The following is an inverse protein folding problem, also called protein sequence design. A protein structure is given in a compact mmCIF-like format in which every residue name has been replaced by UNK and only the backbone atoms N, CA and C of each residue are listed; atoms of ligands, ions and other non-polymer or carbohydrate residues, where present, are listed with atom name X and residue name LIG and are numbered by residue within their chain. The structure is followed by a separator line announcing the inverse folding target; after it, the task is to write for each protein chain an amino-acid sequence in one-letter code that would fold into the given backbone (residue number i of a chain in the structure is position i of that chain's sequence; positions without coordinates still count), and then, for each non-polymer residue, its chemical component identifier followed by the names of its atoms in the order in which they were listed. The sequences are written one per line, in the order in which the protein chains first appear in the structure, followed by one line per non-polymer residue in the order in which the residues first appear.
data_IF_787842226406
#
_entry.id   IF_787842226406
#
_cell.length_a   1.000
_cell.length_b   1.000
_cell.length_c   1.000
_cell.angle_alpha   90.00
_cell.angle_beta   90.00
_cell.angle_gamma   90.00
#
_symmetry.space_group_name_H-M   'P 1'
#
loop_
_entity.id
_entity.type
_entity.pdbx_description
1 polymer ?
#
# COMPACT_ATOMS: atom_id res chain seq x y z
N UNK A 1 -12.27 -0.09 42.83
CA UNK A 1 -12.09 2.08 42.85
C UNK A 1 -10.82 1.97 42.06
N UNK A 2 -10.66 2.43 40.69
CA UNK A 2 -11.23 3.53 39.92
C UNK A 2 -11.12 2.78 38.81
N UNK A 3 -12.67 2.66 37.75
CA UNK A 3 -12.68 3.02 36.71
C UNK A 3 -12.62 4.35 36.43
N UNK A 4 -11.03 4.62 35.95
CA UNK A 4 -10.72 6.31 35.26
C UNK A 4 -10.39 5.51 33.80
N UNK A 5 -10.88 6.35 32.78
CA UNK A 5 -10.41 7.24 32.05
C UNK A 5 -9.84 6.60 30.70
N UNK A 6 -10.65 5.45 29.88
CA UNK A 6 -10.46 4.29 28.74
C UNK A 6 -10.58 5.87 27.92
N UNK A 7 -9.55 5.95 26.89
CA UNK A 7 -9.68 6.70 25.88
C UNK A 7 -10.59 6.69 25.24
N UNK A 8 -11.06 8.06 23.87
CA UNK A 8 -12.74 8.63 23.77
C UNK A 8 -12.51 7.24 22.27
N UNK A 9 -11.59 6.41 21.85
CA UNK A 9 -11.15 5.48 20.81
C UNK A 9 -11.78 4.16 21.42
N UNK A 10 -11.72 3.94 22.99
CA UNK A 10 -11.92 2.78 23.50
C UNK A 10 -13.70 2.28 23.10
N UNK A 11 -14.39 3.33 23.37
CA UNK A 11 -15.69 3.37 23.01
C UNK A 11 -16.53 3.34 21.28
N UNK A 12 -15.69 3.70 20.93
CA UNK A 12 -16.00 3.44 19.40
C UNK A 12 -15.30 2.30 18.59
N UNK A 13 -14.14 1.58 19.35
CA UNK A 13 -14.15 0.39 18.21
C UNK A 13 -14.46 -0.84 18.50
N UNK A 14 -14.90 -1.52 18.10
CA UNK A 14 -15.69 -2.84 17.74
C UNK A 14 -15.11 -3.56 18.03
N UNK A 15 -13.66 -3.67 17.89
CA UNK A 15 -12.87 -4.50 18.67
C UNK A 15 -12.19 -4.78 19.55
N UNK A 16 -12.41 -3.52 20.53
CA UNK A 16 -12.01 -3.37 22.11
C UNK A 16 -12.38 -4.63 22.94
N UNK A 17 -13.79 -4.66 22.84
CA UNK A 17 -14.70 -5.63 23.87
C UNK A 17 -13.66 -6.88 23.31
N UNK A 18 -13.11 -7.56 22.55
CA UNK A 18 -12.24 -8.73 22.37
C UNK A 18 -10.70 -8.45 23.53
N UNK A 19 -10.44 -7.38 23.34
CA UNK A 19 -8.94 -7.34 24.02
C UNK A 19 -9.09 -7.29 25.44
N UNK A 20 -10.02 -7.35 26.26
CA UNK A 20 -10.59 -7.56 27.59
C UNK A 20 -10.80 -8.82 28.19
N UNK A 21 -10.62 -10.07 27.48
CA UNK A 21 -10.99 -11.38 27.52
C UNK A 21 -9.56 -12.26 27.52
N UNK A 22 -9.51 -13.13 28.33
CA UNK A 22 -8.31 -13.85 28.05
C UNK A 22 -8.12 -14.85 26.66
N UNK A 23 -7.86 -14.01 25.27
CA UNK A 23 -7.94 -14.35 24.18
C UNK A 23 -6.51 -15.04 24.01
N UNK A 24 -6.91 -16.37 24.40
CA UNK A 24 -5.37 -17.00 24.13
C UNK A 24 -5.09 -17.40 22.53
N UNK A 25 -3.88 -17.72 22.21
CA UNK A 25 -3.61 -18.00 20.46
C UNK A 25 -4.27 -18.82 19.95
N UNK A 26 -4.53 -19.23 19.13
CA UNK A 26 -5.65 -19.69 18.27
C UNK A 26 -5.15 -21.25 18.20
N UNK A 27 -5.80 -21.94 19.10
CA UNK A 27 -5.47 -23.16 19.14
C UNK A 27 -5.11 -24.39 17.67
N UNK A 28 -3.79 -25.05 18.05
CA UNK A 28 -3.20 -25.76 16.76
C UNK A 28 -2.21 -24.90 16.33
N UNK A 29 -1.10 -26.02 16.28
CA UNK A 29 0.19 -25.42 15.53
C UNK A 29 -0.16 -24.99 14.77
N UNK A 30 1.05 -24.19 13.51
CA UNK A 30 1.05 -23.80 11.90
C UNK A 30 2.08 -25.22 11.52
N UNK A 31 1.20 -25.98 10.85
CA UNK A 31 2.03 -27.03 10.32
C UNK A 31 2.78 -26.71 9.20
N UNK A 32 3.93 -27.10 9.15
CA UNK A 32 4.98 -26.75 7.79
C UNK A 32 4.25 -26.72 6.24
N UNK A 33 3.50 -27.65 6.30
CA UNK A 33 2.84 -27.27 4.65
C UNK A 33 1.86 -26.15 4.67
N UNK A 34 1.08 -25.76 5.78
CA UNK A 34 0.53 -24.75 5.95
C UNK A 34 1.23 -22.76 5.45
N UNK A 35 2.73 -23.62 6.27
CA UNK A 35 3.51 -22.25 6.16
C UNK A 35 4.26 -22.21 5.10
N UNK A 36 4.46 -23.30 4.35
CA UNK A 36 5.24 -23.14 2.89
C UNK A 36 4.18 -22.39 2.29
N UNK A 37 3.05 -22.97 1.71
CA UNK A 37 1.90 -22.38 1.14
C UNK A 37 1.71 -21.44 1.32
N UNK A 38 1.35 -20.59 2.60
CA UNK A 38 0.87 -19.52 3.09
C UNK A 38 1.90 -18.23 2.78
N UNK A 39 2.85 -18.29 2.96
CA UNK A 39 3.85 -17.62 2.48
C UNK A 39 4.56 -17.74 1.36
N UNK A 40 4.25 -18.69 0.31
CA UNK A 40 4.55 -18.82 -1.29
C UNK A 40 3.52 -18.03 -1.90
N UNK A 41 2.29 -17.90 -1.15
CA UNK A 41 1.55 -17.11 -2.03
C UNK A 41 1.06 -15.60 -1.95
N UNK A 42 1.66 -15.75 -0.40
CA UNK A 42 1.91 -14.12 0.14
C UNK A 42 2.77 -13.10 -0.65
N UNK A 43 4.04 -14.06 -0.80
CA UNK A 43 5.22 -13.13 -1.47
C UNK A 43 5.07 -13.12 -3.18
N UNK A 44 3.77 -14.30 -4.16
CA UNK A 44 3.63 -13.88 -4.86
C UNK A 44 2.37 -13.43 -5.32
N UNK A 45 1.60 -12.83 -4.28
CA UNK A 45 0.65 -11.70 -4.47
C UNK A 45 1.60 -10.35 -4.25
N UNK A 46 2.45 -10.15 -3.64
CA UNK A 46 3.33 -9.18 -3.28
C UNK A 46 4.07 -8.17 -4.22
N UNK A 47 4.75 -9.39 -5.15
CA UNK A 47 5.42 -9.20 -6.46
C UNK A 47 4.40 -9.06 -7.63
N UNK A 48 3.82 -9.66 -7.71
CA UNK A 48 2.05 -9.26 -8.37
C UNK A 48 1.94 -7.57 -8.17
N UNK A 49 1.34 -7.41 -7.12
CA UNK A 49 0.62 -6.04 -6.73
C UNK A 49 1.86 -4.82 -6.98
N UNK A 50 3.24 -5.28 -6.57
CA UNK A 50 4.27 -4.38 -6.70
C UNK A 50 4.54 -3.80 -8.33
N UNK A 51 4.48 -4.99 -8.88
CA UNK A 51 4.96 -4.93 -10.28
C UNK A 51 3.98 -4.10 -10.88
N UNK A 52 2.38 -4.50 -10.55
CA UNK A 52 1.04 -3.73 -11.21
C UNK A 52 1.25 -1.92 -10.79
N UNK A 53 1.32 -2.07 -9.50
CA UNK A 53 1.67 -1.10 -9.05
C UNK A 53 2.60 0.21 -9.41
N UNK A 54 3.50 -0.51 -10.45
CA UNK A 54 5.10 0.49 -10.47
C UNK A 54 4.89 0.52 -12.01
N UNK A 55 4.27 -0.55 -12.70
CA UNK A 55 3.41 0.00 -14.03
C UNK A 55 2.53 0.94 -14.31
N UNK A 56 1.73 0.86 -13.38
CA UNK A 56 0.30 1.94 -13.08
C UNK A 56 1.59 3.33 -13.27
N UNK A 57 2.37 3.13 -11.81
CA UNK A 57 3.18 4.58 -11.62
C UNK A 57 3.59 5.22 -12.94
N UNK A 58 4.97 4.57 -13.86
CA UNK A 58 5.39 3.99 -14.82
C UNK A 58 4.47 4.63 -16.03
N UNK A 59 3.42 4.17 -16.15
CA UNK A 59 2.52 4.82 -17.23
C UNK A 59 1.77 6.39 -16.95
N UNK A 60 1.56 6.90 -15.44
CA UNK A 60 1.36 8.33 -14.91
C UNK A 60 2.54 9.05 -15.39
N UNK A 61 3.64 8.68 -15.03
CA UNK A 61 4.95 9.21 -15.44
C UNK A 61 5.19 9.76 -16.67
N UNK A 62 4.90 9.15 -17.63
CA UNK A 62 4.90 8.95 -19.15
C UNK A 62 4.18 10.05 -19.97
N UNK A 63 2.74 10.01 -19.15
CA UNK A 63 1.87 11.20 -19.31
C UNK A 63 1.95 12.19 -18.82
N UNK A 64 2.59 12.37 -17.87
CA UNK A 64 3.35 13.79 -16.90
C UNK A 64 4.68 14.50 -17.97
N UNK A 65 5.58 13.75 -18.30
CA UNK A 65 6.53 13.94 -19.04
C UNK A 65 6.35 14.15 -20.69
N UNK A 66 5.40 13.61 -21.31
CA UNK A 66 4.33 14.33 -22.27
C UNK A 66 4.49 15.19 -22.14
N UNK A 67 3.13 15.56 -21.38
CA UNK A 67 2.43 17.41 -21.36
C UNK A 67 3.85 17.98 -21.01
N UNK A 68 4.62 17.71 -20.05
CA UNK A 68 5.57 18.83 -19.78
C UNK A 68 6.58 18.89 -20.94
N UNK A 69 6.48 17.95 -22.25
CA UNK A 69 7.16 18.30 -23.05
C UNK A 69 6.36 19.41 -23.76
N UNK A 70 5.03 18.85 -24.19
CA UNK A 70 4.26 19.78 -25.02
C UNK A 70 4.07 20.99 -24.68
N UNK A 71 3.44 20.81 -23.01
CA UNK A 71 3.31 22.34 -22.75
C UNK A 71 4.14 23.54 -22.71
N UNK A 72 5.47 22.92 -22.93
CA UNK A 72 6.99 23.85 -23.23
C UNK A 72 6.50 24.34 -24.77
N UNK A 73 5.93 24.49 -25.70
CA UNK A 73 5.42 24.74 -26.51
C UNK A 73 4.17 25.57 -26.64
N UNK A 74 4.78 26.96 -26.58
CA UNK A 74 3.76 27.82 -26.86
C UNK A 74 2.77 27.45 -27.89
N UNK A 75 2.94 27.41 -29.04
CA UNK A 75 1.87 26.79 -30.13
C UNK A 75 0.55 25.90 -29.30
N UNK A 76 1.73 24.92 -28.83
CA UNK A 76 0.45 23.93 -28.06
C UNK A 76 -0.56 24.28 -26.91
N UNK A 77 -0.24 25.36 -26.28
CA UNK A 77 -0.81 25.80 -25.23
C UNK A 77 -1.66 26.09 -25.85
N UNK A 78 -1.07 27.61 -26.61
CA UNK A 78 -2.60 28.18 -27.29
C UNK A 78 -3.69 27.82 -27.98
N UNK A 79 -3.05 26.04 -28.67
CA UNK A 79 -4.28 25.34 -29.36
C UNK A 79 -4.88 24.78 -28.15
N UNK A 80 -4.30 24.69 -26.80
CA UNK A 80 -5.19 23.96 -25.86
C UNK A 80 -6.14 24.87 -25.21
N UNK A 81 -5.85 26.35 -25.06
CA UNK A 81 -6.71 27.36 -24.44
C UNK A 81 -7.73 27.88 -25.58
N UNK A 82 -7.43 27.43 -27.24
CA UNK A 82 -8.45 27.46 -27.92
C UNK A 82 -9.50 26.83 -27.93
N UNK A 83 -9.30 25.54 -27.66
CA UNK A 83 -10.24 24.31 -27.69
C UNK A 83 -10.60 23.91 -26.19
N UNK A 84 -10.24 24.72 -25.47
CA UNK A 84 -11.22 24.57 -24.02
C UNK A 84 -10.52 23.71 -23.36
N UNK A 85 -9.05 23.55 -23.37
CA UNK A 85 -8.45 22.32 -22.45
C UNK A 85 -7.31 23.11 -21.76
N UNK A 86 -7.30 24.23 -21.76
CA UNK A 86 -6.59 25.24 -20.92
C UNK A 86 -6.78 24.53 -19.09
N UNK A 87 -7.30 24.48 -18.57
CA UNK A 87 -8.02 23.58 -17.59
C UNK A 87 -7.51 22.09 -17.78
N UNK A 88 -6.53 21.64 -16.99
CA UNK A 88 -6.51 20.49 -16.43
C UNK A 88 -6.72 19.67 -14.93
N UNK A 89 -6.85 18.45 -14.82
CA UNK A 89 -6.99 18.35 -13.25
C UNK A 89 -5.70 18.52 -12.53
N UNK A 90 -6.46 19.14 -11.54
CA UNK A 90 -5.01 19.42 -10.07
C UNK A 90 -3.94 18.83 -10.29
N UNK A 91 -3.98 17.16 -9.87
CA UNK A 91 -3.00 16.24 -9.63
C UNK A 91 -1.83 16.11 -10.72
N UNK A 92 -2.35 16.13 -12.04
CA UNK A 92 -1.66 16.00 -13.05
C UNK A 92 -1.05 17.67 -12.90
N UNK A 93 -1.79 18.78 -13.03
CA UNK A 93 -0.79 19.96 -13.23
C UNK A 93 0.49 19.84 -12.18
N UNK A 94 -0.27 19.85 -11.02
CA UNK A 94 0.85 19.60 -10.06
C UNK A 94 2.44 18.49 -10.24
N UNK A 95 1.94 17.25 -10.43
CA UNK A 95 3.17 16.82 -11.01
C UNK A 95 3.94 17.17 -12.27
N UNK A 96 3.51 17.52 -13.28
CA UNK A 96 3.48 18.64 -13.97
C UNK A 96 4.99 19.36 -13.73
N UNK A 97 4.48 20.11 -13.13
CA UNK A 97 5.54 21.58 -12.21
C UNK A 97 5.98 20.87 -11.16
N UNK A 98 6.37 19.91 -10.90
CA UNK A 98 7.03 19.18 -9.71
C UNK A 98 6.76 19.31 -8.33
N UNK A 99 5.77 19.37 -8.22
CA UNK A 99 5.00 20.03 -7.05
C UNK A 99 4.66 19.12 -6.06
N UNK A 100 4.68 17.62 -6.19
CA UNK A 100 3.60 16.59 -5.87
C UNK A 100 4.60 16.49 -3.85
N UNK A 101 5.62 16.54 -3.81
CA UNK A 101 6.63 17.27 -2.94
C UNK A 101 5.49 16.85 -1.52
N UNK A 102 4.63 17.87 -1.56
CA UNK A 102 3.92 18.23 -0.66
C UNK A 102 3.08 17.44 -0.25
N UNK A 103 2.31 16.72 -1.07
CA UNK A 103 1.32 15.53 -0.59
C UNK A 103 1.60 14.90 -0.08
N UNK A 104 3.32 13.98 -0.29
CA UNK A 104 3.79 13.12 0.74
C UNK A 104 3.88 13.52 2.11
N UNK A 105 4.73 14.71 2.46
CA UNK A 105 5.01 15.48 3.70
C UNK A 105 3.69 15.35 4.46
N UNK A 106 2.76 16.14 4.30
CA UNK A 106 1.32 16.07 4.62
C UNK A 106 1.15 15.11 6.02
N UNK A 107 1.77 13.91 5.72
CA UNK A 107 1.71 12.54 6.72
C UNK A 107 2.91 12.57 7.15
N UNK A 108 3.87 12.75 6.38
CA UNK A 108 5.28 12.31 6.75
C UNK A 108 5.76 13.03 7.81
N UNK A 109 5.31 14.02 8.53
CA UNK A 109 5.85 14.82 9.60
C UNK A 109 4.97 14.85 10.54
N UNK A 110 5.41 13.88 11.29
CA UNK A 110 5.01 13.34 12.73
C UNK A 110 6.31 13.06 13.15
N UNK A 111 7.49 13.59 14.15
CA UNK A 111 8.03 12.54 15.07
C UNK A 111 7.08 12.35 16.34
N UNK A 112 6.22 11.22 15.59
CA UNK A 112 5.26 10.80 16.69
C UNK A 112 6.73 9.58 17.63
N UNK A 113 6.42 10.17 18.94
CA UNK A 113 6.53 9.73 19.93
C UNK A 113 5.03 9.89 20.29
N UNK A 114 4.27 9.76 19.60
CA UNK A 114 3.01 9.05 20.91
C UNK A 114 3.28 8.10 21.14
N UNK A 115 3.04 8.51 22.81
CA UNK A 115 3.04 7.26 23.73
C UNK A 115 1.99 6.07 23.19
N UNK A 116 3.06 4.86 22.74
CA UNK A 116 2.03 3.92 22.26
C UNK A 116 1.03 3.31 23.25
N UNK A 117 -0.27 4.22 23.25
CA UNK A 117 -1.04 3.62 23.88
C UNK A 117 -1.48 1.84 23.92
N UNK A 118 -1.16 1.24 24.56
CA UNK A 118 -1.54 -0.19 24.91
C UNK A 118 -2.84 -0.41 25.31
N UNK A 119 -3.48 -1.14 24.82
CA UNK A 119 -4.94 -1.64 25.64
C UNK A 119 -4.53 -3.24 25.06
N UNK A 120 -4.63 -3.93 26.71
CA UNK A 120 -4.32 -4.70 26.67
C UNK A 120 -3.38 -5.73 25.53
N UNK A 121 -2.39 -5.03 25.76
CA UNK A 121 -1.07 -5.39 24.68
C UNK A 121 -0.89 -5.14 22.81
N UNK A 122 -1.99 -4.25 22.61
CA UNK A 122 -2.40 -4.37 21.27
C UNK A 122 -2.05 -2.62 21.07
N UNK A 123 -1.61 -2.00 20.04
CA UNK A 123 -1.57 -0.83 20.02
C UNK A 123 -2.91 -0.17 19.66
N UNK A 124 -2.90 1.13 19.87
CA UNK A 124 -4.41 1.62 19.61
C UNK A 124 -4.33 1.76 17.90
N UNK A 125 -3.37 2.18 17.76
CA UNK A 125 -3.62 2.43 16.11
C UNK A 125 -3.79 1.16 15.19
N UNK A 126 -3.62 -0.20 15.89
CA UNK A 126 -3.95 -1.69 15.24
C UNK A 126 -5.24 -1.73 15.13
N UNK A 127 -5.85 -0.83 16.16
CA UNK A 127 -7.78 -0.91 16.38
C UNK A 127 -8.18 -0.47 15.13
N UNK A 128 -7.70 0.99 15.17
CA UNK A 128 -7.67 1.78 14.02
C UNK A 128 -7.75 1.33 12.49
N UNK A 129 -6.55 0.99 12.07
CA UNK A 129 -6.28 0.10 11.00
C UNK A 129 -7.21 -0.84 10.47
N UNK A 130 -7.47 -1.54 11.72
CA UNK A 130 -8.89 -3.02 11.60
C UNK A 130 -9.84 -2.72 11.75
N UNK A 131 -10.50 -1.44 11.88
CA UNK A 131 -11.80 -0.69 12.73
C UNK A 131 -12.49 -1.50 11.83
N UNK A 132 -12.36 -1.33 9.90
CA UNK A 132 -13.54 -1.66 8.78
C UNK A 132 -13.27 -3.28 8.35
N UNK A 133 -12.51 -3.52 9.10
CA UNK A 133 -11.69 -5.35 8.71
C UNK A 133 -13.09 -6.12 9.64
N UNK A 134 -13.07 -7.50 9.42
CA UNK A 134 -13.61 -9.04 10.15
C UNK A 134 -12.61 -9.24 10.68
N UNK A 135 -12.55 -9.18 11.82
CA UNK A 135 -11.29 -9.76 12.28
C UNK A 135 -11.88 -10.42 13.35
N UNK A 136 -11.22 -11.82 13.04
CA UNK A 136 -11.23 -12.95 14.13
C UNK A 136 -10.47 -12.61 15.45
N UNK A 137 -11.51 -12.48 16.72
CA UNK A 137 -10.43 -12.66 18.17
C UNK A 137 -8.98 -13.06 18.52
N UNK A 138 -8.75 -13.66 17.77
CA UNK A 138 -7.63 -14.81 17.99
C UNK A 138 -6.20 -14.16 17.37
N UNK A 139 -6.55 -12.88 16.19
CA UNK A 139 -5.62 -12.88 15.83
C UNK A 139 -4.83 -11.37 16.89
N UNK A 140 -5.46 -10.91 17.36
CA UNK A 140 -4.84 -10.12 18.56
C UNK A 140 -4.33 -10.84 19.56
N UNK A 141 -4.66 -11.85 19.83
CA UNK A 141 -3.88 -12.84 20.69
C UNK A 141 -2.15 -13.33 19.87
N UNK A 142 -2.08 -13.18 18.56
CA UNK A 142 -1.33 -13.10 17.81
C UNK A 142 -0.16 -11.86 17.71
N UNK A 143 -1.13 -11.14 17.46
CA UNK A 143 -0.34 -9.95 17.35
C UNK A 143 -0.07 -9.57 18.34
N UNK A 144 0.23 -9.88 19.54
CA UNK A 144 0.76 -9.48 21.01
C UNK A 144 2.62 -9.97 21.15
N UNK A 145 2.67 -11.29 20.22
CA UNK A 145 3.53 -11.73 20.38
C UNK A 145 4.95 -11.01 19.47
N UNK A 146 4.45 -9.78 18.86
CA UNK A 146 5.34 -9.19 18.47
C UNK A 146 5.46 -7.73 18.95
N UNK A 147 6.35 -6.55 19.09
CA UNK A 147 6.23 -5.60 19.62
C UNK A 147 5.65 -4.33 18.80
N UNK A 148 5.17 -3.63 19.77
CA UNK A 148 4.34 -2.50 19.07
C UNK A 148 4.41 -2.35 17.63
N UNK A 149 5.64 -1.33 17.66
CA UNK A 149 5.53 -1.21 15.79
C UNK A 149 5.68 -1.94 15.11
N UNK A 150 5.56 -3.11 15.29
CA UNK A 150 5.92 -4.47 14.72
C UNK A 150 4.52 -5.04 14.48
N UNK A 151 3.61 -4.61 15.16
CA UNK A 151 1.65 -4.97 15.21
C UNK A 151 1.32 -4.39 14.26
N UNK A 152 1.46 -2.87 14.22
CA UNK A 152 1.18 -1.89 13.69
C UNK A 152 1.68 -2.39 11.98
N UNK A 153 3.24 -2.84 11.61
CA UNK A 153 3.66 -3.06 9.92
C UNK A 153 2.36 -3.88 9.66
N UNK A 154 2.40 -5.57 10.58
CA UNK A 154 1.72 -6.47 9.93
C UNK A 154 0.41 -5.71 9.57
N UNK A 155 -0.64 -5.42 10.47
CA UNK A 155 -1.62 -4.94 10.71
C UNK A 155 -1.43 -4.41 8.94
N UNK A 156 -1.51 -3.85 8.52
CA UNK A 156 -1.06 -2.37 7.35
C UNK A 156 -0.73 -3.55 6.11
N UNK A 157 0.22 -4.98 6.30
CA UNK A 157 0.46 -5.56 5.17
C UNK A 157 -0.95 -6.34 5.32
N UNK A 158 -1.11 -6.75 5.97
CA UNK A 158 -2.63 -8.04 6.06
C UNK A 158 -3.56 -7.58 4.80
N UNK A 159 -3.84 -5.88 5.99
CA UNK A 159 -5.36 -5.08 5.16
C UNK A 159 -4.84 -4.73 3.71
N UNK A 160 -3.55 -4.25 3.27
CA UNK A 160 -3.16 -4.11 1.98
C UNK A 160 -2.69 -5.39 1.13
N UNK A 161 -3.07 -6.33 2.08
CA UNK A 161 -2.87 -7.64 1.06
C UNK A 161 -4.70 -8.35 1.15
N UNK A 162 -5.28 -7.29 1.70
CA UNK A 162 -6.87 -8.38 1.95
C UNK A 162 -6.78 -9.43 2.28
N UNK A 163 -6.02 -9.60 3.49
CA UNK A 163 -5.76 -11.29 3.99
C UNK A 163 -5.62 -10.87 5.35
N UNK A 164 -6.78 -10.50 6.23
CA UNK A 164 -6.98 -10.54 7.72
C UNK A 164 -7.77 -11.77 8.42
N UNK A 165 -6.31 -12.59 7.70
CA UNK A 165 -6.43 -14.49 8.15
C UNK A 165 -5.61 -14.73 8.94
N UNK A 166 -5.63 -15.47 10.06
CA UNK A 166 -5.13 -15.91 10.96
C UNK A 166 -3.27 -16.61 10.45
N UNK A 167 -3.97 -17.28 9.72
CA UNK A 167 -3.03 -17.95 8.50
C UNK A 167 -1.59 -17.02 8.29
N UNK A 168 -1.86 -16.22 7.91
CA UNK A 168 -1.37 -14.90 7.39
C UNK A 168 -0.71 -14.08 8.44
N UNK A 169 -1.23 -13.73 9.15
CA UNK A 169 -0.50 -12.82 10.42
C UNK A 169 0.60 -14.39 11.40
N UNK A 170 -0.06 -15.45 11.40
CA UNK A 170 0.84 -16.29 11.60
C UNK A 170 2.54 -16.53 10.93
N UNK A 171 2.22 -16.50 9.17
CA UNK A 171 3.21 -16.06 8.68
C UNK A 171 4.44 -15.21 8.91
N UNK A 172 3.83 -13.65 8.90
CA UNK A 172 4.50 -13.03 9.15
C UNK A 172 5.34 -12.73 10.95
N UNK A 173 4.63 -13.36 11.79
CA UNK A 173 4.96 -13.38 12.64
C UNK A 173 6.09 -14.37 13.41
N UNK A 174 6.22 -15.90 12.33
CA UNK A 174 7.08 -16.77 12.22
C UNK A 174 8.53 -16.03 11.73
N UNK A 175 8.53 -15.25 10.02
CA UNK A 175 9.44 -14.43 10.08
C UNK A 175 9.69 -13.03 10.31
N UNK A 176 9.38 -13.04 11.65
CA UNK A 176 9.81 -11.62 12.21
C UNK A 176 10.62 -11.78 12.77
N UNK A 177 11.72 -10.49 12.75
CA UNK A 177 13.01 -10.97 13.76
C UNK A 177 13.06 -10.85 15.14
N UNK A 178 14.05 -11.87 15.64
CA UNK A 178 14.56 -12.08 17.13
C UNK A 178 13.81 -10.75 17.84
N UNK A 179 14.54 -9.50 17.89
CA UNK A 179 14.67 -8.32 17.76
C UNK A 179 13.24 -7.62 18.33
N UNK A 180 12.20 -7.87 17.40
CA UNK A 180 10.83 -7.19 17.16
C UNK A 180 9.73 -8.75 17.68
N UNK A 181 10.05 -9.47 18.24
CA UNK A 181 9.50 -10.21 19.19
C UNK A 181 9.17 -9.47 20.44
N UNK A 182 7.74 -9.87 20.93
CA UNK A 182 7.72 -9.18 22.25
C UNK A 182 8.24 -9.85 23.70
N UNK A 183 8.72 -11.00 23.09
CA UNK A 183 10.19 -11.95 23.86
C UNK A 183 10.85 -12.16 23.23
N UNK A 184 11.89 -11.51 22.91
CA UNK A 184 13.14 -11.92 22.44
C UNK A 184 14.01 -13.75 22.32
N UNK A 185 13.72 -13.70 23.68
CA UNK A 185 14.14 -15.07 24.59
C UNK A 185 13.26 -16.32 24.29
N UNK A 186 12.33 -16.21 23.43
CA UNK A 186 11.34 -16.94 22.87
C UNK A 186 12.66 -17.91 21.76
N UNK A 187 12.08 -19.39 21.98
CA UNK A 187 12.44 -20.38 20.65
C UNK A 187 11.76 -19.76 19.35
N UNK A 188 13.07 -19.93 18.45
CA UNK A 188 12.33 -19.62 17.08
C UNK A 188 11.55 -21.01 16.48
N UNK A 189 10.53 -21.10 15.78
CA UNK A 189 9.63 -21.82 15.30
C UNK A 189 10.59 -22.79 14.77
N UNK A 190 10.23 -24.16 14.62
CA UNK A 190 11.07 -25.02 14.04
C UNK A 190 10.35 -25.99 13.35
N UNK A 191 10.17 -26.23 12.17
CA UNK A 191 9.92 -27.00 10.89
C UNK A 191 11.04 -27.75 10.81
N UNK A 192 10.23 -29.44 10.60
CA UNK A 192 10.83 -30.90 10.40
C UNK A 192 11.76 -30.38 8.56
N UNK A 193 13.08 -30.98 8.52
CA UNK A 193 13.68 -30.26 7.29
C UNK A 193 13.26 -28.51 6.78
N UNK A 194 13.94 -27.48 7.47
CA UNK A 194 13.88 -26.54 7.16
C UNK A 194 14.60 -26.38 8.17
N UNK A 195 15.99 -26.14 7.72
CA UNK A 195 16.99 -25.45 8.77
C UNK A 195 16.97 -24.31 9.36
N UNK A 196 17.71 -23.90 10.28
CA UNK A 196 17.94 -22.74 11.00
C UNK A 196 18.22 -21.30 9.90
N UNK A 197 19.05 -22.19 9.17
CA UNK A 197 19.69 -21.01 7.76
C UNK A 197 18.97 -20.61 6.59
N UNK A 198 18.00 -21.54 6.41
CA UNK A 198 16.85 -21.73 5.52
C UNK A 198 15.83 -20.54 6.08
N UNK A 199 15.42 -20.42 7.39
CA UNK A 199 14.69 -20.02 8.23
C UNK A 199 15.42 -18.89 8.06
N UNK A 200 16.55 -18.32 8.36
CA UNK A 200 17.00 -17.26 8.38
C UNK A 200 16.57 -16.37 6.73
N UNK A 201 17.30 -17.43 6.18
CA UNK A 201 17.55 -16.48 4.57
C UNK A 201 15.50 -16.04 4.25
N UNK A 202 14.86 -17.17 4.45
CA UNK A 202 13.29 -16.32 4.39
C UNK A 202 12.94 -15.56 5.25
N UNK A 203 13.45 -15.31 5.86
CA UNK A 203 12.94 -14.17 7.34
C UNK A 203 13.99 -12.75 6.34
N UNK A 204 14.78 -12.72 6.04
CA UNK A 204 15.61 -11.86 4.99
C UNK A 204 15.10 -11.37 4.14
N UNK A 205 14.28 -12.85 3.14
CA UNK A 205 13.81 -12.09 2.06
C UNK A 205 12.82 -11.91 1.82
N UNK A 206 11.36 -12.01 2.67
CA UNK A 206 10.09 -12.03 3.21
C UNK A 206 10.43 -10.71 3.51
N UNK A 207 11.37 -10.49 4.91
CA UNK A 207 11.45 -8.73 5.23
C UNK A 207 11.53 -7.81 4.02
N UNK A 208 12.73 -7.69 3.07
CA UNK A 208 12.77 -7.07 1.82
C UNK A 208 11.38 -7.06 1.02
N UNK A 209 11.35 -7.90 0.48
CA UNK A 209 9.73 -8.17 -0.20
C UNK A 209 8.27 -7.12 0.46
N UNK A 210 8.29 -7.35 2.00
CA UNK A 210 7.40 -6.84 3.12
C UNK A 210 7.65 -4.99 2.95
N UNK A 211 9.03 -4.97 3.07
CA UNK A 211 9.78 -3.04 3.17
C UNK A 211 8.78 -2.86 1.00
N UNK A 212 9.42 -3.51 0.37
CA UNK A 212 8.62 -3.12 -1.16
C UNK A 212 7.15 -2.85 -1.62
N UNK A 213 6.91 -4.07 -0.92
CA UNK A 213 5.04 -4.11 -1.24
C UNK A 213 4.67 -3.06 -0.06
N UNK A 214 5.03 -2.41 0.92
CA UNK A 214 4.89 -1.22 1.81
C UNK A 214 4.69 -0.25 0.93
N UNK A 215 6.00 0.34 0.52
CA UNK A 215 6.31 1.25 -0.05
C UNK A 215 5.27 1.21 -1.17
N UNK A 216 4.97 0.54 -2.02
CA UNK A 216 4.18 0.40 -3.24
C UNK A 216 2.64 0.54 -2.67
N UNK A 217 2.51 -0.07 -1.72
CA UNK A 217 0.99 -0.14 -1.43
C UNK A 217 0.46 1.24 -0.81
N UNK A 218 1.72 2.25 -0.49
CA UNK A 218 1.29 3.84 0.41
C UNK A 218 1.41 4.24 -0.73
N UNK A 219 1.74 4.14 -2.21
CA UNK A 219 1.89 4.97 -3.12
C UNK A 219 0.61 4.64 -4.11
N UNK A 220 0.42 3.18 -4.37
CA UNK A 220 -0.85 2.82 -5.07
C UNK A 220 -1.96 3.61 -5.17
N UNK A 221 -2.52 4.24 -4.16
CA UNK A 221 -3.78 4.66 -4.18
C UNK A 221 -3.89 6.12 -4.68
N UNK A 222 -2.76 6.81 -4.30
CA UNK A 222 -2.49 8.54 -5.13
C UNK A 222 -2.15 8.44 -6.43
N UNK A 223 -1.13 7.74 -6.93
CA UNK A 223 -1.05 7.06 -8.35
C UNK A 223 -2.47 6.59 -9.05
N UNK A 224 -2.71 6.15 -8.75
CA UNK A 224 -4.20 4.84 -9.34
C UNK A 224 -4.83 6.23 -9.43
N UNK A 225 -5.57 6.96 -8.86
CA UNK A 225 -6.17 7.89 -8.83
C UNK A 225 -5.71 9.54 -9.74
N UNK A 226 -4.62 9.80 -9.51
CA UNK A 226 -3.76 10.73 -10.46
C UNK A 226 -3.96 9.86 -12.26
N UNK A 227 -3.59 8.89 -11.72
CA UNK A 227 -3.49 8.08 -13.42
C UNK A 227 -5.12 8.10 -13.57
N UNK A 228 -5.73 7.71 -12.98
CA UNK A 228 -7.44 7.77 -13.91
C UNK A 228 -7.70 9.37 -14.36
N UNK A 229 -7.55 10.69 -13.45
CA UNK A 229 -7.63 11.70 -14.01
C UNK A 229 -6.93 11.89 -14.77
N UNK A 230 -5.78 11.71 -15.05
CA UNK A 230 -4.84 12.08 -16.55
C UNK A 230 -5.47 11.51 -17.74
N UNK A 231 -5.58 10.40 -17.75
CA UNK A 231 -6.00 9.83 -18.91
C UNK A 231 -7.97 10.29 -18.80
N UNK A 232 -8.67 10.72 -18.01
CA UNK A 232 -10.47 11.69 -18.30
C UNK A 232 -9.45 12.29 -19.05
N UNK A 233 -8.37 13.39 -18.59
CA UNK A 233 -8.52 14.35 -19.31
C UNK A 233 -7.54 14.49 -20.68
N UNK A 234 -6.77 13.08 -20.48
CA UNK A 234 -6.09 12.81 -21.58
C UNK A 234 -7.36 11.97 -23.18
N UNK A 235 -8.10 11.37 -22.87
CA UNK A 235 -9.30 10.93 -23.67
C UNK A 235 -10.07 12.16 -24.42
N UNK A 236 -10.43 13.38 -23.51
CA UNK A 236 -11.24 14.50 -24.18
C UNK A 236 -10.33 15.28 -24.89
N UNK A 237 -8.90 15.48 -24.75
CA UNK A 237 -7.91 16.22 -25.64
C UNK A 237 -7.45 15.36 -26.48
N UNK A 238 -7.56 13.94 -26.92
CA UNK A 238 -7.72 13.15 -27.91
C UNK A 238 -8.83 12.77 -28.54
N UNK A 239 -9.38 13.28 -27.98
CA UNK A 239 -11.20 13.39 -29.13
C UNK A 239 -11.18 14.78 -29.70
N UNK A 240 -10.32 15.43 -29.75
CA UNK A 240 -10.22 16.68 -30.37
C UNK A 240 -9.69 16.80 -31.70
N UNK A 241 -10.41 16.42 -33.10
CA UNK A 241 -9.43 16.59 -34.26
C UNK A 241 -8.27 17.62 -34.38
N UNK A 242 -8.49 18.59 -33.95
CA UNK A 242 -7.64 20.13 -34.10
C UNK A 242 -6.20 19.57 -33.39
N UNK A 243 -6.90 19.16 -31.89
CA UNK A 243 -5.33 18.80 -31.18
C UNK A 243 -4.56 17.43 -31.69
N UNK A 244 -5.32 16.47 -32.02
CA UNK A 244 -4.58 14.88 -32.94
C UNK A 244 -3.99 15.16 -33.93
N UNK A 245 -5.07 16.55 -35.40
CA UNK A 245 -4.09 16.78 -35.99
C UNK A 245 -2.72 17.60 -36.12
N UNK A 246 -2.34 18.01 -35.06
CA UNK A 246 -1.43 19.13 -34.57
C UNK A 246 -0.45 18.31 -34.17
N UNK A 247 -0.78 17.06 -33.04
CA UNK A 247 0.25 16.27 -32.51
C UNK A 247 0.77 15.45 -33.81
N UNK A 248 -0.36 14.63 -34.88
CA UNK A 248 0.46 14.19 -36.10
C UNK A 248 0.91 14.77 -36.69
N UNK A 249 1.39 16.05 -36.84
CA UNK A 249 2.24 16.57 -38.01
C UNK A 249 3.72 17.25 -37.19
N UNK A 250 3.11 17.14 -35.64
CA UNK A 250 4.74 17.71 -34.52
C UNK A 250 5.15 16.75 -34.47
N UNK A 251 4.11 16.36 -33.45
CA UNK A 251 4.77 14.79 -31.72
C UNK A 251 4.18 13.59 -32.40
N UNK A 252 4.31 13.14 -33.66
CA UNK A 252 3.91 11.82 -34.00
C UNK A 252 4.10 10.97 -32.99
N UNK A 253 5.52 10.71 -32.55
CA UNK A 253 5.51 10.12 -31.11
C UNK A 253 4.79 9.82 -29.76
N UNK A 254 4.62 11.14 -29.67
CA UNK A 254 3.74 11.61 -28.27
C UNK A 254 2.51 11.47 -28.73
N UNK A 255 1.72 11.42 -29.83
CA UNK A 255 0.46 10.63 -30.31
C UNK A 255 0.19 9.43 -29.80
N UNK A 256 1.49 8.61 -30.99
CA UNK A 256 1.27 7.11 -30.59
C UNK A 256 1.43 6.46 -28.45
N UNK A 257 2.22 7.54 -28.38
CA UNK A 257 2.69 7.04 -26.69
C UNK A 257 1.27 7.45 -25.84
N UNK A 258 -0.11 8.46 -26.13
CA UNK A 258 -1.13 9.11 -25.69
C UNK A 258 -2.28 7.75 -26.28
N UNK A 259 -1.95 7.51 -27.82
CA UNK A 259 -2.93 6.60 -28.30
C UNK A 259 -2.61 5.06 -27.26
N UNK A 260 -1.26 4.90 -27.23
CA UNK A 260 -1.36 3.12 -26.32
C UNK A 260 -1.58 3.41 -24.82
N UNK A 261 -1.51 5.00 -24.28
CA UNK A 261 -1.93 4.81 -22.70
C UNK A 261 -3.67 5.05 -22.57
N UNK A 262 -4.61 5.47 -24.04
CA UNK A 262 -5.61 5.01 -23.68
C UNK A 262 -6.29 3.65 -24.17
N UNK A 263 -5.26 3.22 -24.90
CA UNK A 263 -5.99 1.52 -25.24
C UNK A 263 -5.67 0.70 -24.55
N UNK A 264 -4.46 0.71 -23.52
CA UNK A 264 -4.25 -0.49 -22.29
C UNK A 264 -5.33 -0.58 -21.48
N UNK A 265 -6.48 0.41 -21.21
CA UNK A 265 -7.18 0.46 -20.19
C UNK A 265 -8.85 0.47 -20.44
N UNK A 266 -8.96 0.14 -21.91
CA UNK A 266 -9.68 -0.03 -22.91
C UNK A 266 -10.19 -1.70 -22.65
N UNK A 267 -9.27 -2.35 -22.43
CA UNK A 267 -9.08 -3.65 -22.34
C UNK A 267 -9.26 -4.82 -20.58
N UNK A 268 -9.39 -3.06 -19.73
CA UNK A 268 -9.59 -3.65 -18.50
C UNK A 268 -10.94 -3.46 -17.55
N UNK A 269 -11.76 -2.68 -18.79
CA UNK A 269 -13.30 -2.81 -18.07
C UNK A 269 -13.89 -3.77 -18.98
#
# INVERSE_FOLDING_TARGET
MTQAEASPTLKSSRHAVHLTGDLREPAGPLHKYVFLTTHKNLSERMRCFIAEANASRARLEGVVEAFRQLLAVDMFRALLEGEGFAVMPATLADRILGQTAHIAETRSNQPETTSQQLIGGICVEVLDILQDCVVPPKMFGLLRQVVPSRQIEIALLIVALERVKLNTARVFIVLTPQSQLADPSSARKEFAGIDAAQLAAMEANFAELSQEFRNSAEQHGPCSLALVAARGYLDRVMGNVRVVRYLAHNFPTRLEEFQSTLDFSRRTI
#
